data_IF_273613865362
#
_entry.id   IF_273613865362
#
_cell.length_a   1.000
_cell.length_b   1.000
_cell.length_c   1.000
_cell.angle_alpha   90.00
_cell.angle_beta   90.00
_cell.angle_gamma   90.00
#
_symmetry.space_group_name_H-M   'P 1'
#
loop_
_entity.id
_entity.type
_entity.pdbx_description
1 polymer ?
#
# COMPACT_ATOMS: atom_id res chain seq x y z
N UNK A 1 -15.91 1.17 13.51
CA UNK A 1 -15.84 1.30 15.45
C UNK A 1 -15.15 2.89 15.32
N UNK A 2 -16.11 3.42 16.40
CA UNK A 2 -15.83 4.86 16.46
C UNK A 2 -14.55 5.29 17.51
N UNK A 3 -14.75 4.56 18.58
CA UNK A 3 -13.48 4.88 19.88
C UNK A 3 -14.05 3.96 20.97
N UNK A 4 -13.05 2.99 21.51
CA UNK A 4 -12.77 2.60 23.15
C UNK A 4 -13.68 3.26 24.24
N UNK A 5 -14.32 2.71 24.90
CA UNK A 5 -14.82 3.64 25.98
C UNK A 5 -14.22 3.17 27.56
N UNK A 6 -13.35 4.09 28.09
CA UNK A 6 -12.41 4.52 29.20
C UNK A 6 -13.21 4.75 30.29
N UNK A 7 -13.15 4.18 31.51
CA UNK A 7 -13.19 4.81 32.78
C UNK A 7 -12.26 5.77 33.54
N UNK A 8 -12.39 6.14 34.62
CA UNK A 8 -11.21 7.55 35.04
C UNK A 8 -10.61 6.77 35.35
N UNK A 9 -10.44 5.47 35.65
CA UNK A 9 -9.05 4.92 36.44
C UNK A 9 -8.35 4.23 34.42
N UNK A 10 -8.71 4.60 33.80
CA UNK A 10 -8.54 3.64 32.43
C UNK A 10 -8.67 2.48 32.45
N UNK A 11 -9.71 2.18 32.48
CA UNK A 11 -10.54 0.77 32.22
C UNK A 11 -11.46 0.99 30.91
N UNK A 12 -10.60 0.31 30.05
CA UNK A 12 -11.76 -0.21 28.51
C UNK A 12 -13.22 -1.08 29.12
N UNK A 13 -13.88 -0.34 29.27
CA UNK A 13 -15.77 -1.06 29.79
C UNK A 13 -16.22 -1.42 28.03
N UNK A 14 -15.88 -0.77 27.52
CA UNK A 14 -16.84 -1.12 26.22
C UNK A 14 -16.62 -0.35 24.75
N UNK A 15 -17.18 0.12 23.94
CA UNK A 15 -16.46 0.27 22.54
C UNK A 15 -18.14 1.38 21.86
N UNK A 16 -18.03 1.92 21.26
CA UNK A 16 -18.91 2.94 20.66
C UNK A 16 -18.67 2.73 19.24
N UNK A 17 -19.57 2.44 18.55
CA UNK A 17 -19.85 1.99 17.04
C UNK A 17 -21.03 2.53 16.55
N UNK A 18 -20.57 2.60 14.68
CA UNK A 18 -21.83 3.03 13.78
C UNK A 18 -22.31 2.12 13.12
N UNK A 19 -23.45 1.76 12.90
CA UNK A 19 -24.11 0.89 12.54
C UNK A 19 -25.42 1.28 11.67
N UNK A 20 -25.87 1.50 10.29
CA UNK A 20 -26.93 1.51 9.83
C UNK A 20 -26.89 3.06 10.16
N UNK A 21 -26.01 4.00 9.83
CA UNK A 21 -25.83 5.87 10.57
C UNK A 21 -26.75 5.51 12.51
N UNK A 22 -26.53 4.45 12.95
CA UNK A 22 -27.25 5.01 14.21
C UNK A 22 -25.71 4.82 15.27
N UNK A 23 -25.37 5.40 16.23
CA UNK A 23 -24.28 5.42 17.09
C UNK A 23 -25.17 4.59 17.87
N UNK A 24 -24.07 3.16 18.23
CA UNK A 24 -24.73 2.40 19.48
C UNK A 24 -23.21 2.34 20.11
N UNK A 25 -23.50 1.80 21.97
CA UNK A 25 -22.25 1.49 22.70
C UNK A 25 -22.69 0.10 23.21
N UNK A 26 -21.31 -1.02 23.30
CA UNK A 26 -22.04 -2.31 23.72
C UNK A 26 -20.72 -2.09 24.80
N UNK A 27 -20.91 -2.94 26.02
CA UNK A 27 -20.01 -2.79 27.35
C UNK A 27 -19.43 -4.20 27.41
N UNK A 28 -18.26 -4.76 27.61
CA UNK A 28 -17.51 -5.52 27.78
C UNK A 28 -17.62 -5.68 29.25
N UNK A 29 -18.04 -7.57 30.00
CA UNK A 29 -17.73 -7.25 31.64
C UNK A 29 -15.95 -7.69 31.68
N UNK A 30 -15.58 -7.97 30.84
CA UNK A 30 -13.87 -8.67 31.12
C UNK A 30 -13.05 -7.62 30.52
N UNK A 31 -12.87 -7.66 29.21
CA UNK A 31 -11.61 -7.02 28.26
C UNK A 31 -12.21 -6.58 27.13
N UNK A 32 -11.68 -5.54 26.70
CA UNK A 32 -12.10 -5.00 25.08
C UNK A 32 -10.80 -5.57 24.39
N UNK A 33 -10.90 -6.49 23.13
CA UNK A 33 -9.47 -6.85 22.54
C UNK A 33 -9.65 -6.01 21.24
N UNK A 34 -8.70 -5.42 20.62
CA UNK A 34 -8.93 -4.62 19.51
C UNK A 34 -8.08 -5.59 18.43
N UNK A 35 -8.97 -6.07 17.45
CA UNK A 35 -8.32 -6.34 16.40
C UNK A 35 -8.88 -6.15 14.61
N UNK A 36 -8.52 -4.80 15.12
CA UNK A 36 -8.61 -4.28 13.63
C UNK A 36 -7.56 -3.97 12.57
N UNK A 37 -6.43 -4.85 13.09
CA UNK A 37 -5.58 -4.82 12.41
C UNK A 37 -4.47 -3.78 12.57
N UNK A 38 -3.28 -2.92 11.63
CA UNK A 38 -2.05 -2.44 12.36
C UNK A 38 -2.61 -0.73 11.67
N UNK A 39 -3.24 -0.82 10.92
CA UNK A 39 -4.04 0.61 10.27
C UNK A 39 -4.96 1.22 11.59
N UNK A 40 -6.06 -0.51 11.08
CA UNK A 40 -7.57 0.35 11.99
C UNK A 40 -7.53 0.42 13.64
N UNK A 41 -6.59 -0.66 14.42
CA UNK A 41 -6.21 -0.22 15.31
C UNK A 41 -5.47 0.93 16.21
N UNK A 42 -4.13 1.11 15.47
CA UNK A 42 -3.84 2.33 15.67
C UNK A 42 -4.57 3.70 15.30
N UNK A 43 -5.57 3.90 14.32
CA UNK A 43 -6.58 4.79 14.57
C UNK A 43 -7.68 4.95 15.44
N UNK A 44 -7.95 3.60 16.02
CA UNK A 44 -9.00 3.49 16.84
C UNK A 44 -8.47 3.97 18.26
N UNK A 45 -7.51 3.75 18.59
CA UNK A 45 -6.68 4.34 19.67
C UNK A 45 -6.08 5.62 19.90
N UNK A 46 -5.68 5.65 18.86
CA UNK A 46 -5.53 7.81 18.64
C UNK A 46 -7.03 8.54 18.92
N UNK A 47 -8.04 8.07 18.21
CA UNK A 47 -9.37 8.60 18.15
C UNK A 47 -9.99 8.31 20.03
N UNK A 48 -9.79 7.39 20.72
CA UNK A 48 -10.08 7.64 21.81
C UNK A 48 -9.20 7.54 23.11
N UNK A 49 -8.26 8.50 22.22
CA UNK A 49 -7.55 10.10 23.33
C UNK A 49 -6.26 9.01 23.55
N UNK A 50 -5.75 7.77 22.81
CA UNK A 50 -4.42 7.33 22.84
C UNK A 50 -3.17 7.16 22.19
N UNK A 51 -2.48 8.11 21.94
CA UNK A 51 -1.41 8.33 21.08
C UNK A 51 -0.94 9.58 21.55
N UNK A 52 0.26 9.83 20.38
CA UNK A 52 0.90 10.91 20.99
C UNK A 52 0.49 12.17 21.07
N UNK A 53 0.38 12.69 22.26
CA UNK A 53 -0.09 14.00 22.51
C UNK A 53 0.04 15.36 21.83
N UNK A 54 1.33 15.37 21.22
CA UNK A 54 1.41 16.89 20.56
C UNK A 54 0.28 16.52 19.15
N UNK A 55 0.24 15.20 18.54
CA UNK A 55 -0.66 14.89 17.29
C UNK A 55 -1.93 14.90 17.37
N UNK A 56 -2.35 14.10 19.04
CA UNK A 56 -3.71 14.27 19.22
C UNK A 56 -4.22 15.56 19.75
N UNK A 57 -3.33 16.80 20.49
CA UNK A 57 -3.89 18.14 20.37
C UNK A 57 -4.09 19.02 19.07
N UNK A 58 -2.84 18.70 18.32
CA UNK A 58 -3.41 19.19 16.85
C UNK A 58 -5.02 19.26 16.51
N UNK A 59 -4.91 17.90 16.45
CA UNK A 59 -6.63 17.58 16.15
C UNK A 59 -7.51 18.03 17.12
N UNK A 60 -7.64 18.66 17.79
CA UNK A 60 -8.44 18.87 18.85
C UNK A 60 -8.82 17.63 19.61
N UNK A 61 -8.44 16.54 19.74
CA UNK A 61 -9.05 15.23 20.53
C UNK A 61 -8.66 14.77 22.03
N UNK A 62 -9.17 14.90 22.74
CA UNK A 62 -8.85 15.26 24.37
C UNK A 62 -7.86 13.53 24.53
N UNK A 63 -6.76 14.41 25.20
CA UNK A 63 -5.66 13.52 25.93
C UNK A 63 -5.61 12.14 26.46
N UNK A 64 -6.48 11.09 26.90
CA UNK A 64 -6.19 10.06 27.77
C UNK A 64 -4.80 9.90 28.38
N UNK A 65 -3.86 9.08 27.23
CA UNK A 65 -2.84 8.64 27.55
C UNK A 65 -1.80 8.76 26.55
N UNK A 66 -0.66 9.70 26.88
CA UNK A 66 0.39 9.90 26.02
C UNK A 66 1.18 8.38 25.63
N UNK A 67 1.14 7.88 24.22
CA UNK A 67 1.68 6.72 24.07
C UNK A 67 2.00 6.85 22.74
N UNK A 68 3.24 6.11 21.83
CA UNK A 68 3.57 6.26 20.73
C UNK A 68 2.70 5.48 19.72
N UNK A 69 1.72 5.33 19.93
CA UNK A 69 0.57 4.91 18.95
C UNK A 69 0.98 5.35 17.47
N UNK A 70 1.03 4.51 16.93
CA UNK A 70 0.62 4.60 14.96
C UNK A 70 2.30 4.42 14.71
N UNK A 71 3.33 4.86 15.83
CA UNK A 71 4.85 4.86 15.15
C UNK A 71 5.52 3.63 15.08
N UNK A 72 6.30 3.07 14.26
CA UNK A 72 7.05 2.00 13.84
C UNK A 72 6.70 1.12 13.28
N UNK A 73 5.80 1.74 12.01
CA UNK A 73 5.34 1.05 11.09
C UNK A 73 6.54 0.42 10.44
N UNK A 74 6.19 -1.12 10.18
CA UNK A 74 7.36 -1.48 9.64
C UNK A 74 6.67 -2.51 8.40
N UNK A 75 6.85 -2.47 7.09
CA UNK A 75 6.32 -3.26 5.97
C UNK A 75 7.49 -3.72 5.09
N UNK A 76 7.06 -4.85 4.26
CA UNK A 76 8.14 -5.21 3.32
C UNK A 76 7.99 -4.76 1.63
N UNK A 77 8.96 -3.78 1.66
CA UNK A 77 9.37 -3.08 0.24
C UNK A 77 9.37 -4.63 -0.79
N UNK A 78 9.24 -4.01 -1.77
CA UNK A 78 9.75 -5.34 -2.76
C UNK A 78 9.82 -3.91 -4.07
N UNK A 79 10.85 -4.61 -4.84
CA UNK A 79 11.11 -4.08 -6.20
C UNK A 79 11.43 -4.87 -7.23
N UNK A 80 11.92 -4.99 -8.80
CA UNK A 80 12.18 -5.68 -9.68
C UNK A 80 10.59 -6.26 -10.49
N UNK A 81 9.74 -5.84 -10.38
CA UNK A 81 8.76 -6.50 -11.33
C UNK A 81 9.04 -6.61 -12.58
N UNK A 82 8.67 -7.42 -13.29
CA UNK A 82 8.52 -7.62 -15.04
C UNK A 82 9.79 -8.12 -15.53
N UNK A 83 11.00 -8.44 -14.56
CA UNK A 83 12.40 -8.36 -15.62
C UNK A 83 12.55 -9.30 -16.08
N UNK A 84 11.62 -10.51 -16.21
CA UNK A 84 12.11 -11.96 -17.29
C UNK A 84 10.57 -11.82 -18.33
N UNK A 85 11.53 -12.12 -19.23
CA UNK A 85 10.28 -12.37 -20.51
C UNK A 85 10.47 -13.96 -20.80
N UNK A 86 9.22 -14.22 -21.13
CA UNK A 86 9.19 -16.10 -21.69
C UNK A 86 8.70 -15.89 -22.66
N UNK A 87 9.26 -17.35 -23.89
CA UNK A 87 8.98 -17.85 -25.13
C UNK A 87 8.08 -18.69 -24.99
N UNK A 88 6.92 -18.82 -23.69
CA UNK A 88 6.08 -20.23 -23.70
C UNK A 88 4.84 -19.42 -23.23
N UNK A 89 3.36 -19.77 -23.86
CA UNK A 89 1.92 -19.22 -23.30
C UNK A 89 2.33 -20.07 -21.89
N UNK A 90 2.17 -19.09 -20.91
CA UNK A 90 1.49 -19.52 -19.49
C UNK A 90 0.23 -19.38 -19.71
N UNK A 91 -0.57 -20.17 -18.74
CA UNK A 91 -1.71 -20.94 -18.71
C UNK A 91 -2.50 -19.49 -17.69
N UNK A 92 -1.53 -18.84 -16.98
CA UNK A 92 -1.56 -17.64 -15.86
C UNK A 92 -1.54 -16.28 -16.64
N UNK A 93 -2.57 -16.36 -18.01
CA UNK A 93 -3.19 -14.80 -18.81
C UNK A 93 -4.28 -14.36 -18.48
N UNK A 94 -4.69 -13.09 -18.74
CA UNK A 94 -5.84 -12.57 -18.32
C UNK A 94 -6.65 -12.98 -19.00
N UNK A 95 -6.55 -12.85 -20.14
CA UNK A 95 -7.64 -13.58 -21.61
C UNK A 95 -8.26 -14.74 -20.69
N UNK A 96 -7.42 -15.60 -20.35
CA UNK A 96 -7.37 -16.93 -19.86
C UNK A 96 -8.57 -16.94 -18.26
N UNK A 97 -7.83 -16.21 -17.50
CA UNK A 97 -8.42 -15.94 -16.34
C UNK A 97 -9.73 -15.68 -16.42
N UNK A 98 -9.91 -14.61 -17.23
CA UNK A 98 -11.71 -13.67 -17.81
C UNK A 98 -12.26 -14.91 -18.57
N UNK A 99 -11.95 -16.36 -18.74
CA UNK A 99 -12.82 -17.26 -20.02
C UNK A 99 -13.63 -17.30 -19.11
N UNK A 100 -15.23 -17.84 -19.33
CA UNK A 100 -16.19 -18.20 -19.01
C UNK A 100 -15.76 -19.91 -18.58
N UNK A 101 -15.27 -20.56 -19.58
CA UNK A 101 -14.42 -21.81 -19.14
C UNK A 101 -13.69 -22.06 -17.73
N UNK A 102 -12.80 -20.88 -17.47
CA UNK A 102 -12.21 -21.28 -16.34
C UNK A 102 -13.16 -21.15 -15.11
N UNK A 103 -14.38 -20.36 -15.33
CA UNK A 103 -15.05 -20.08 -14.09
C UNK A 103 -15.78 -21.38 -13.77
N UNK A 104 -16.18 -22.38 -14.64
CA UNK A 104 -16.76 -23.16 -14.96
C UNK A 104 -15.78 -24.53 -14.28
N UNK A 105 -14.99 -24.57 -14.72
CA UNK A 105 -13.87 -25.77 -14.56
C UNK A 105 -13.47 -25.22 -12.74
N UNK A 106 -13.69 -23.72 -12.60
CA UNK A 106 -12.88 -23.60 -10.98
C UNK A 106 -14.43 -24.14 -10.30
N UNK A 107 -15.40 -23.83 -10.76
CA UNK A 107 -16.46 -24.32 -9.89
C UNK A 107 -17.32 -25.80 -9.73
N UNK A 108 -17.26 -26.48 -10.83
CA UNK A 108 -17.57 -27.31 -11.24
C UNK A 108 -16.46 -28.88 -10.13
N UNK A 109 -15.49 -28.39 -10.93
CA UNK A 109 -14.07 -29.52 -10.62
C UNK A 109 -13.04 -29.03 -9.73
N UNK A 110 -12.76 -27.73 -9.24
CA UNK A 110 -11.73 -27.03 -8.63
C UNK A 110 -10.71 -26.98 -9.09
N UNK A 111 -10.76 -26.80 -10.28
CA UNK A 111 -9.70 -26.19 -11.59
C UNK A 111 -9.01 -25.51 -12.25
N UNK A 112 -8.08 -24.82 -12.68
CA UNK A 112 -8.20 -24.13 -13.32
C UNK A 112 -7.59 -22.85 -13.18
N UNK A 113 -7.23 -21.95 -13.85
CA UNK A 113 -6.48 -20.86 -13.26
C UNK A 113 -6.68 -19.87 -12.10
N UNK A 114 -8.28 -20.19 -11.73
CA UNK A 114 -8.39 -19.69 -10.72
C UNK A 114 -8.19 -20.58 -9.14
N UNK A 115 -7.49 -21.41 -9.44
CA UNK A 115 -6.99 -21.69 -8.01
C UNK A 115 -5.81 -21.61 -7.76
N UNK A 116 -4.79 -20.63 -8.81
CA UNK A 116 -4.07 -20.87 -8.87
C UNK A 116 -3.53 -19.14 -7.57
N UNK A 117 -2.44 -19.59 -6.32
CA UNK A 117 -1.90 -18.49 -5.34
C UNK A 117 -1.48 -17.27 -5.98
N UNK A 118 -1.32 -16.91 -6.83
CA UNK A 118 -0.46 -15.70 -7.49
C UNK A 118 1.05 -15.62 -7.31
N UNK A 119 1.31 -16.54 -6.37
CA UNK A 119 2.98 -16.86 -6.04
C UNK A 119 2.78 -18.40 -6.25
N UNK A 120 4.16 -18.84 -7.39
CA UNK A 120 3.97 -20.54 -7.44
C UNK A 120 5.23 -21.12 -6.44
N UNK A 121 6.57 -20.16 -6.51
CA UNK A 121 7.38 -20.84 -5.34
C UNK A 121 8.00 -19.52 -4.63
N UNK A 122 8.73 -19.97 -3.77
CA UNK A 122 9.58 -18.78 -2.54
C UNK A 122 10.57 -19.26 -2.12
N UNK A 123 11.46 -18.61 -2.47
CA UNK A 123 12.97 -18.39 -1.99
C UNK A 123 13.37 -17.48 -0.72
N UNK A 124 14.27 -17.75 0.14
CA UNK A 124 14.41 -17.34 1.48
C UNK A 124 15.83 -17.15 1.43
N UNK A 125 16.69 -15.99 1.51
CA UNK A 125 18.31 -16.12 1.13
C UNK A 125 18.72 -15.09 1.51
N UNK A 126 19.80 -14.78 2.06
CA UNK A 126 21.22 -14.05 2.56
C UNK A 126 21.33 -13.01 1.39
N UNK A 127 21.41 -12.11 1.97
CA UNK A 127 22.52 -11.32 1.02
C UNK A 127 23.76 -11.26 1.14
N UNK A 128 25.30 -10.65 0.25
CA UNK A 128 26.09 -10.79 0.74
C UNK A 128 26.78 -10.23 2.04
N UNK A 129 25.25 -9.42 2.34
CA UNK A 129 25.51 -7.97 3.48
C UNK A 129 25.15 -8.52 5.22
N UNK A 130 24.25 -9.88 4.39
CA UNK A 130 24.05 -10.64 5.86
C UNK A 130 25.01 -11.74 6.57
N UNK A 131 25.19 -12.14 7.75
CA UNK A 131 26.18 -13.00 7.81
C UNK A 131 25.42 -14.57 8.20
N UNK A 132 25.41 -14.91 7.38
CA UNK A 132 24.67 -16.71 7.88
C UNK A 132 24.74 -17.68 8.67
N UNK A 133 25.59 -17.24 9.72
CA UNK A 133 26.01 -17.95 10.68
C UNK A 133 25.33 -17.36 12.31
N UNK A 134 24.96 -15.73 11.83
CA UNK A 134 24.60 -14.87 13.35
C UNK A 134 23.10 -14.52 12.64
N UNK A 135 22.96 -13.72 11.53
CA UNK A 135 21.68 -13.24 11.41
C UNK A 135 20.77 -14.31 10.28
N UNK A 136 19.70 -13.98 10.43
CA UNK A 136 18.03 -14.32 9.77
C UNK A 136 18.41 -13.98 8.09
N UNK A 137 18.13 -14.77 7.25
CA UNK A 137 17.75 -14.40 5.95
C UNK A 137 16.76 -12.88 5.82
N UNK A 138 17.42 -11.94 5.17
CA UNK A 138 17.28 -10.54 4.87
C UNK A 138 16.19 -10.61 3.45
N UNK A 139 16.53 -11.65 2.80
CA UNK A 139 15.71 -11.56 1.69
C UNK A 139 14.86 -12.67 1.33
N UNK A 140 13.63 -12.41 0.50
CA UNK A 140 12.53 -13.30 -0.33
C UNK A 140 12.41 -13.33 -1.47
N UNK A 141 12.64 -14.10 -2.30
CA UNK A 141 12.20 -14.09 -4.07
C UNK A 141 11.14 -15.13 -3.97
N UNK A 142 10.06 -14.42 -4.63
CA UNK A 142 8.79 -14.92 -4.98
C UNK A 142 8.67 -15.49 -6.12
N UNK A 143 8.83 -15.92 -7.08
CA UNK A 143 8.05 -16.58 -8.47
C UNK A 143 6.66 -16.27 -8.64
N UNK A 144 6.41 -15.26 -9.15
CA UNK A 144 5.26 -14.95 -10.11
C UNK A 144 4.78 -15.27 -11.19
N UNK A 145 4.77 -15.74 -11.97
CA UNK A 145 4.27 -16.20 -13.22
C UNK A 145 3.29 -15.34 -13.88
N UNK A 146 2.96 -13.96 -13.12
CA UNK A 146 2.78 -12.83 -14.18
C UNK A 146 3.48 -11.63 -14.03
N UNK A 147 2.97 -10.45 -14.22
CA UNK A 147 4.25 -9.05 -14.26
C UNK A 147 2.64 -8.04 -13.80
N UNK A 148 3.29 -7.25 -13.40
CA UNK A 148 2.47 -5.39 -13.67
C UNK A 148 2.05 -5.25 -15.33
N UNK A 149 2.90 -5.51 -16.01
CA UNK A 149 2.11 -5.41 -17.60
C UNK A 149 1.47 -6.33 -17.72
N UNK A 150 0.95 -7.52 -17.44
CA UNK A 150 0.32 -8.10 -17.77
C UNK A 150 -1.30 -8.35 -17.96
N UNK A 151 -1.77 -7.00 -17.43
CA UNK A 151 -2.98 -6.14 -17.37
C UNK A 151 -3.08 -5.20 -18.35
N UNK A 152 -2.35 -5.11 -19.36
CA UNK A 152 -1.90 -3.57 -20.38
C UNK A 152 -2.67 -2.77 -19.08
N UNK A 153 -2.22 -2.57 -18.16
CA UNK A 153 -2.60 -1.17 -17.58
C UNK A 153 -4.06 -0.83 -16.60
N UNK A 154 -4.86 -1.98 -17.07
CA UNK A 154 -5.81 -2.24 -16.29
C UNK A 154 -6.17 -2.28 -14.89
N UNK A 155 -5.43 -2.76 -14.06
CA UNK A 155 -5.77 -2.63 -12.61
C UNK A 155 -4.38 -2.62 -11.73
N UNK A 156 -3.53 -3.71 -12.11
CA UNK A 156 -2.22 -3.69 -11.73
C UNK A 156 -0.64 -2.60 -11.51
N UNK A 157 -1.29 -1.73 -12.34
CA UNK A 157 -0.34 -0.54 -12.12
C UNK A 157 -0.42 0.47 -11.08
N UNK A 158 -1.70 0.59 -11.05
CA UNK A 158 -2.51 1.43 -9.88
C UNK A 158 -2.74 0.95 -8.40
N UNK A 159 -2.73 -0.21 -8.56
CA UNK A 159 -2.39 -1.21 -7.30
C UNK A 159 -1.38 -1.18 -6.43
N UNK A 160 -0.07 -1.24 -7.23
CA UNK A 160 1.02 -1.21 -7.01
C UNK A 160 1.54 0.07 -7.26
N UNK A 161 1.07 1.16 -7.26
CA UNK A 161 1.21 2.50 -7.13
C UNK A 161 2.65 2.75 -8.32
N UNK A 162 2.51 2.65 -9.85
CA UNK A 162 3.01 2.77 -10.85
C UNK A 162 2.83 4.13 -11.34
N UNK A 163 3.77 5.24 -11.27
CA UNK A 163 3.73 6.38 -12.15
C UNK A 163 3.69 6.43 -13.54
N UNK A 164 2.92 6.76 -14.28
CA UNK A 164 2.55 7.41 -15.43
C UNK A 164 3.74 7.10 -15.97
N UNK A 165 5.22 8.13 -15.81
CA UNK A 165 6.30 8.14 -16.37
C UNK A 165 7.18 6.56 -16.17
N UNK A 166 6.94 6.14 -15.48
CA UNK A 166 7.44 4.55 -15.61
C UNK A 166 6.73 3.46 -16.10
N UNK A 167 5.56 3.83 -15.79
CA UNK A 167 4.61 3.02 -16.78
C UNK A 167 5.05 3.01 -18.16
N UNK A 168 4.76 4.46 -18.74
CA UNK A 168 4.92 4.32 -20.25
C UNK A 168 6.71 4.25 -20.43
N UNK A 169 7.76 4.44 -19.92
CA UNK A 169 8.96 4.19 -20.05
C UNK A 169 9.44 2.75 -19.90
N UNK A 170 8.74 1.59 -19.06
CA UNK A 170 9.15 0.41 -18.68
C UNK A 170 7.99 -0.67 -19.26
N UNK A 171 6.91 -0.30 -18.16
CA UNK A 171 5.95 -1.52 -18.78
C UNK A 171 5.21 -1.60 -20.03
N UNK A 172 4.79 -0.12 -20.01
CA UNK A 172 4.06 -0.44 -21.28
C UNK A 172 4.44 -1.07 -23.12
N UNK A 173 5.84 -1.03 -22.73
CA UNK A 173 7.11 -1.69 -23.79
C UNK A 173 6.67 -3.33 -23.47
N UNK A 174 6.30 -3.99 -22.33
CA UNK A 174 5.90 -4.86 -22.31
C UNK A 174 4.60 -5.43 -22.80
N UNK A 175 3.41 -4.72 -22.41
CA UNK A 175 2.15 -5.19 -22.91
C UNK A 175 2.01 -6.06 -24.14
N UNK A 176 1.19 -7.04 -23.66
CA UNK A 176 1.13 -8.48 -24.94
C UNK A 176 1.90 -9.15 -24.84
N UNK A 177 3.41 -9.18 -23.99
CA UNK A 177 4.34 -10.59 -23.44
C UNK A 177 4.01 -11.11 -22.86
N UNK A 178 4.19 -11.99 -22.42
CA UNK A 178 3.98 -13.22 -21.06
C UNK A 178 5.86 -12.84 -20.66
N UNK A 179 5.01 -12.21 -19.37
CA UNK A 179 6.51 -11.93 -17.93
C UNK A 179 6.12 -12.88 -16.96
N UNK A 180 6.94 -13.10 -16.31
CA UNK A 180 7.31 -13.12 -14.56
C UNK A 180 8.01 -12.69 -13.93
N UNK A 181 7.89 -12.46 -12.93
CA UNK A 181 8.45 -11.76 -12.16
C UNK A 181 9.04 -12.69 -11.03
N UNK A 182 10.69 -12.54 -10.83
CA UNK A 182 11.12 -12.65 -9.71
C UNK A 182 10.78 -11.26 -8.70
N UNK A 183 10.22 -11.56 -7.63
CA UNK A 183 9.88 -10.30 -7.24
C UNK A 183 10.82 -10.32 -5.20
N UNK A 184 11.74 -9.60 -5.31
CA UNK A 184 12.59 -9.48 -4.32
C UNK A 184 12.33 -9.08 -3.30
N UNK A 185 12.29 -9.41 -2.35
CA UNK A 185 11.05 -8.51 -0.71
C UNK A 185 12.39 -8.99 0.18
N UNK A 186 12.44 -7.49 0.80
CA UNK A 186 12.79 -6.82 1.74
C UNK A 186 12.25 -7.56 3.07
N UNK A 187 13.15 -8.65 3.89
CA UNK A 187 12.41 -9.02 4.98
C UNK A 187 12.47 -8.22 6.37
N UNK A 188 13.45 -7.78 6.14
CA UNK A 188 14.40 -6.62 7.86
C UNK A 188 14.47 -5.96 7.51
N UNK A 189 13.61 -4.83 7.38
CA UNK A 189 13.73 -3.59 7.01
C UNK A 189 13.66 -2.73 8.09
N UNK A 190 14.96 -1.90 8.18
CA UNK A 190 15.33 -0.57 8.69
C UNK A 190 15.11 0.45 8.81
N UNK A 191 14.29 0.77 7.43
CA UNK A 191 13.41 1.74 7.47
C UNK A 191 11.76 1.84 8.63
N UNK A 192 11.74 2.69 8.86
CA UNK A 192 10.09 2.78 10.07
C UNK A 192 9.43 3.88 9.45
N UNK A 193 8.00 3.56 9.27
CA UNK A 193 7.05 4.64 9.39
C UNK A 193 6.23 5.18 10.37
N UNK A 194 4.91 5.62 9.99
CA UNK A 194 4.35 5.85 10.97
C UNK A 194 2.22 5.47 9.96
N UNK A 195 1.62 5.84 10.99
CA UNK A 195 0.44 5.68 10.83
C UNK A 195 -0.09 7.25 11.82
N UNK A 196 -0.65 7.84 10.97
CA UNK A 196 -1.63 9.56 11.85
C UNK A 196 -2.44 9.40 11.47
N UNK A 197 -3.48 9.59 12.36
CA UNK A 197 -4.88 10.33 12.29
C UNK A 197 -4.64 12.00 10.93
N UNK A 198 -5.68 11.62 9.80
CA UNK A 198 -6.13 12.64 9.30
C UNK A 198 -6.41 14.33 9.88
N UNK A 199 -7.54 13.42 10.74
CA UNK A 199 -8.14 14.56 11.41
C UNK A 199 -9.62 13.58 12.68
N UNK A 200 -9.99 14.70 13.55
CA UNK A 200 -10.85 13.61 14.44
C UNK A 200 -12.26 12.92 13.84
N UNK A 201 -12.48 13.07 12.39
CA UNK A 201 -13.49 12.21 12.10
C UNK A 201 -13.14 10.90 11.90
N UNK A 202 -13.86 9.87 12.45
CA UNK A 202 -13.73 8.39 12.55
C UNK A 202 -14.12 7.87 11.09
N UNK A 203 -14.32 8.50 9.95
CA UNK A 203 -15.00 7.87 8.27
C UNK A 203 -13.86 8.41 7.75
N UNK A 204 -12.54 9.38 8.49
CA UNK A 204 -11.44 9.99 7.27
C UNK A 204 -10.95 8.97 7.44
N UNK A 205 -9.93 8.34 6.25
CA UNK A 205 -8.93 7.94 5.87
C UNK A 205 -7.63 8.59 6.55
N UNK A 206 -6.57 7.01 7.38
CA UNK A 206 -5.54 7.62 7.98
C UNK A 206 -4.47 7.98 7.02
N UNK A 207 -3.41 8.89 7.84
CA UNK A 207 -2.54 9.08 6.84
C UNK A 207 -1.46 7.69 7.27
N UNK A 208 -1.46 7.26 6.28
CA UNK A 208 -0.14 6.14 6.17
C UNK A 208 1.35 6.59 5.41
N UNK A 209 2.25 6.75 6.40
CA UNK A 209 3.66 6.72 5.61
C UNK A 209 4.40 6.10 6.62
N UNK A 210 4.87 4.99 4.97
CA UNK A 210 5.93 3.66 5.66
C UNK A 210 7.13 4.16 5.81
N UNK A 211 7.45 5.07 4.90
CA UNK A 211 8.98 5.86 4.92
C UNK A 211 10.08 5.06 4.19
N UNK A 212 9.49 4.35 3.47
CA UNK A 212 10.19 2.82 2.73
C UNK A 212 11.65 3.69 1.78
N UNK A 213 12.50 2.86 1.95
CA UNK A 213 14.00 3.06 1.28
C UNK A 213 14.78 4.91 2.13
N UNK A 214 14.24 4.75 3.24
CA UNK A 214 14.08 6.23 3.75
C UNK A 214 16.34 5.93 5.06
N UNK A 215 16.20 4.41 5.21
CA UNK A 215 17.73 4.08 5.54
C UNK A 215 18.24 3.36 4.44
N UNK A 216 19.54 3.97 4.03
CA UNK A 216 20.64 3.17 3.38
C UNK A 216 20.58 1.67 3.19
N UNK A 217 20.62 1.53 4.35
CA UNK A 217 21.12 -0.49 4.39
C UNK A 217 19.97 -0.84 3.21
N UNK A 218 18.52 -0.39 3.48
CA UNK A 218 17.31 -1.21 2.63
C UNK A 218 18.08 -0.85 1.05
N UNK A 219 18.00 -0.19 0.74
CA UNK A 219 18.80 0.43 -0.79
C UNK A 219 19.65 -0.76 -1.04
N UNK A 220 20.88 -0.75 -0.37
CA UNK A 220 22.22 -1.57 -0.57
C UNK A 220 21.00 -3.17 -0.43
N UNK A 221 20.51 -3.64 0.15
CA UNK A 221 19.62 -4.86 0.20
C UNK A 221 19.07 -5.23 -1.08
N UNK A 222 17.69 -4.33 -1.34
CA UNK A 222 17.27 -4.47 -2.40
C UNK A 222 18.36 -4.60 -3.89
N UNK A 223 19.36 -3.72 -3.42
CA UNK A 223 19.97 -3.52 -5.05
C UNK A 223 20.60 -4.90 -5.32
N UNK A 224 21.32 -5.91 -3.99
CA UNK A 224 22.02 -7.35 -4.09
C UNK A 224 20.95 -7.82 -4.16
N UNK A 225 19.41 -8.04 -4.16
CA UNK A 225 18.20 -8.88 -4.34
C UNK A 225 18.09 -9.09 -6.36
N UNK A 226 18.17 -7.77 -6.94
CA UNK A 226 18.05 -7.18 -8.14
C UNK A 226 19.17 -8.11 -8.81
N UNK A 227 20.82 -8.34 -8.19
CA UNK A 227 21.87 -8.97 -8.83
C UNK A 227 21.74 -10.50 -8.69
N UNK A 228 20.86 -10.69 -7.75
CA UNK A 228 20.73 -12.34 -7.45
C UNK A 228 19.06 -12.64 -8.55
N UNK A 229 18.58 -12.13 -8.59
CA UNK A 229 17.51 -12.10 -9.61
C UNK A 229 18.33 -12.40 -10.89
N UNK A 230 19.24 -11.06 -11.41
CA UNK A 230 19.86 -11.00 -12.79
C UNK A 230 21.03 -12.58 -13.01
N UNK A 231 21.61 -13.36 -12.24
CA UNK A 231 22.17 -14.42 -11.90
C UNK A 231 20.94 -15.59 -11.67
N UNK A 232 19.90 -15.74 -11.78
CA UNK A 232 18.66 -16.46 -11.65
C UNK A 232 18.11 -16.73 -12.86
N UNK A 233 17.78 -15.27 -13.93
CA UNK A 233 17.44 -15.12 -15.05
C UNK A 233 18.70 -15.43 -15.98
N UNK A 234 19.74 -15.54 -15.90
CA UNK A 234 21.29 -16.52 -16.79
C UNK A 234 21.45 -17.38 -16.68
N UNK A 235 20.94 -18.30 -15.32
CA UNK A 235 21.49 -19.59 -15.39
C UNK A 235 21.09 -20.32 -16.43
N UNK A 236 21.76 -21.78 -16.92
CA UNK A 236 21.37 -22.74 -17.84
C UNK A 236 19.63 -23.50 -18.44
N UNK A 237 19.20 -23.29 -17.00
CA UNK A 237 17.90 -23.62 -17.13
C UNK A 237 16.99 -22.37 -17.55
N UNK A 238 17.37 -21.54 -17.16
CA UNK A 238 16.21 -20.23 -17.18
C UNK A 238 16.47 -19.48 -19.35
N UNK A 239 17.66 -20.25 -19.78
CA UNK A 239 18.21 -19.98 -21.09
C UNK A 239 17.74 -20.39 -22.23
N UNK A 240 17.31 -21.91 -21.63
CA UNK A 240 16.26 -22.62 -22.74
C UNK A 240 14.91 -22.14 -22.60
N UNK A 241 14.56 -21.57 -21.40
CA UNK A 241 13.21 -21.37 -21.43
C UNK A 241 12.39 -19.85 -21.72
N UNK A 242 13.59 -18.96 -21.19
CA UNK A 242 13.49 -17.55 -21.14
C UNK A 242 14.00 -16.49 -22.09
N UNK A 243 13.51 -15.82 -22.88
CA UNK A 243 13.69 -15.20 -24.13
C UNK A 243 15.06 -14.27 -23.86
N UNK A 244 14.64 -13.29 -22.96
CA UNK A 244 15.51 -12.06 -22.41
C UNK A 244 15.64 -11.73 -21.29
N UNK A 245 15.78 -11.09 -20.74
CA UNK A 245 15.83 -10.06 -19.53
C UNK A 245 15.57 -8.70 -20.40
N UNK A 246 14.35 -8.28 -19.84
CA UNK A 246 14.06 -6.56 -20.29
C UNK A 246 14.94 -5.45 -19.45
N UNK A 247 15.21 -5.12 -20.69
CA UNK A 247 16.34 -4.00 -19.96
C UNK A 247 15.11 -2.71 -20.66
N UNK A 248 15.14 -1.72 -19.35
CA UNK A 248 14.58 -0.19 -19.91
C UNK A 248 15.07 0.42 -21.16
N UNK A 249 14.83 1.00 -22.23
CA UNK A 249 15.48 1.77 -23.64
C UNK A 249 14.40 3.01 -23.22
N UNK A 250 15.22 4.09 -22.78
CA UNK A 250 14.97 5.44 -22.76
C UNK A 250 16.21 6.04 -21.83
N UNK A 251 15.67 7.27 -21.21
CA UNK A 251 16.61 7.94 -20.93
C UNK A 251 17.10 7.32 -19.10
N UNK A 252 16.66 6.64 -19.01
CA UNK A 252 17.08 5.22 -17.98
C UNK A 252 18.20 4.86 -18.47
N UNK A 253 18.37 4.36 -19.95
CA UNK A 253 19.58 3.54 -20.62
C UNK A 253 20.95 4.62 -21.06
N UNK A 254 20.92 5.74 -21.10
CA UNK A 254 22.31 6.13 -21.90
C UNK A 254 23.15 6.24 -20.74
N UNK A 255 23.13 5.85 -19.28
CA UNK A 255 24.06 5.58 -18.73
C UNK A 255 25.10 3.63 -18.97
N UNK A 256 25.75 3.83 -19.36
CA UNK A 256 26.69 2.10 -19.20
C UNK A 256 27.34 1.59 -18.42
N UNK A 257 27.07 2.55 -17.05
CA UNK A 257 27.52 1.39 -16.00
C UNK A 257 26.19 1.16 -15.25
N UNK A 258 26.17 -0.26 -14.82
CA UNK A 258 25.47 -0.48 -13.84
C UNK A 258 24.98 -0.19 -12.69
N UNK A 259 26.09 0.68 -12.23
CA UNK A 259 26.01 1.38 -10.78
C UNK A 259 24.78 2.52 -10.80
N UNK A 260 25.05 2.96 -11.93
CA UNK A 260 23.72 4.61 -12.46
C UNK A 260 22.44 3.98 -12.45
N UNK A 261 22.03 2.66 -13.51
CA UNK A 261 20.54 2.29 -13.80
C UNK A 261 20.07 2.29 -12.87
N UNK A 262 20.93 1.21 -11.38
CA UNK A 262 19.76 1.61 -10.38
C UNK A 262 19.51 2.58 -9.51
N UNK A 263 20.76 3.56 -9.49
CA UNK A 263 20.75 4.48 -9.15
C UNK A 263 19.04 5.91 -9.72
N UNK A 264 18.90 5.24 -11.07
CA UNK A 264 17.64 6.32 -11.37
C UNK A 264 16.45 4.95 -11.21
N UNK A 265 16.45 4.03 -10.99
CA UNK A 265 15.58 3.01 -10.39
C UNK A 265 15.03 3.03 -8.83
N UNK A 266 15.96 3.83 -8.06
CA UNK A 266 16.45 3.89 -6.73
C UNK A 266 15.60 5.39 -6.55
N UNK A 267 16.05 5.90 -7.12
CA UNK A 267 15.43 8.02 -7.86
C UNK A 267 14.22 7.35 -7.99
N UNK A 268 13.81 6.63 -9.08
CA UNK A 268 12.18 6.43 -9.70
C UNK A 268 11.53 5.77 -8.40
N UNK A 269 12.09 4.96 -7.40
CA UNK A 269 11.50 4.13 -6.51
C UNK A 269 11.04 5.28 -5.41
N UNK A 270 12.20 6.39 -5.22
CA UNK A 270 12.20 7.19 -3.86
C UNK A 270 11.28 8.53 -4.54
N UNK A 271 11.18 8.39 -5.51
CA UNK A 271 10.65 9.61 -5.89
C UNK A 271 9.11 9.09 -6.44
N UNK A 272 8.79 8.03 -6.64
CA UNK A 272 7.45 7.48 -6.19
C UNK A 272 6.74 7.45 -4.85
N UNK A 273 8.06 7.20 -3.54
CA UNK A 273 7.46 7.74 -2.48
C UNK A 273 7.77 9.05 -1.98
N UNK A 274 8.31 9.89 -2.35
CA UNK A 274 8.44 11.42 -2.23
C UNK A 274 6.93 12.02 -2.90
N UNK A 275 6.31 11.87 -4.17
CA UNK A 275 5.71 12.33 -4.46
C UNK A 275 4.52 11.80 -3.87
N UNK A 276 3.95 10.70 -3.24
CA UNK A 276 3.23 9.96 -2.58
C UNK A 276 3.00 11.12 -1.31
N UNK A 277 4.22 11.56 -0.90
CA UNK A 277 4.19 12.18 -0.05
C UNK A 277 3.91 13.36 0.12
N UNK A 278 4.60 13.83 -1.21
CA UNK A 278 4.44 15.34 -1.81
C UNK A 278 2.84 15.83 -1.74
N UNK A 279 1.89 14.36 -2.56
CA UNK A 279 0.52 14.34 -2.32
C UNK A 279 -0.20 14.94 -1.32
N UNK A 280 0.21 14.39 -0.36
CA UNK A 280 0.05 14.04 0.98
C UNK A 280 0.19 15.60 1.44
N UNK A 281 1.30 16.06 1.03
CA UNK A 281 1.42 17.64 1.83
C UNK A 281 0.95 18.30 1.35
N UNK A 282 0.53 18.11 0.06
CA UNK A 282 0.12 19.78 -0.70
C UNK A 282 -1.36 19.50 -0.25
N UNK A 283 -2.08 18.35 -0.24
CA UNK A 283 -3.45 18.02 0.65
C UNK A 283 -3.62 18.86 1.92
N UNK A 284 -2.67 18.74 2.55
CA UNK A 284 -2.47 19.37 4.06
C UNK A 284 -2.48 21.08 3.69
N UNK A 285 -1.44 21.55 2.82
CA UNK A 285 -1.28 23.01 2.33
C UNK A 285 -2.55 23.71 1.97
N UNK A 286 -3.17 22.81 0.66
CA UNK A 286 -4.72 23.39 -0.13
C UNK A 286 -5.52 23.88 1.39
N UNK A 287 -5.91 22.50 2.15
CA UNK A 287 -6.61 22.32 3.25
C UNK A 287 -6.43 23.92 4.35
N UNK A 288 -5.24 23.99 4.29
CA UNK A 288 -4.90 25.16 5.79
C UNK A 288 -5.16 26.47 5.07
N UNK A 289 -5.05 26.70 3.73
CA UNK A 289 -5.67 28.01 2.94
C UNK A 289 -6.99 27.95 2.53
N UNK A 290 -8.01 27.06 3.53
CA UNK A 290 -9.33 27.24 3.33
C UNK A 290 -10.32 27.31 4.37
N UNK A 291 -9.77 28.06 5.42
CA UNK A 291 -10.10 28.30 6.10
C UNK A 291 -10.82 30.39 5.79
N UNK A 292 -12.07 29.88 5.94
CA UNK A 292 -13.31 31.05 5.71
C UNK A 292 -13.08 31.99 6.58
N UNK A 293 -12.48 33.41 6.08
CA UNK A 293 -12.49 34.32 6.89
C UNK A 293 -13.73 34.94 7.95
N UNK A 294 -13.75 35.16 9.15
CA UNK A 294 -14.92 35.81 9.68
C UNK A 294 -16.38 36.28 8.31
N UNK A 295 -17.35 36.01 9.02
CA UNK A 295 -18.46 36.37 8.79
C UNK A 295 -18.73 37.59 9.96
N UNK A 296 -18.83 38.77 9.90
CA UNK A 296 -19.43 39.65 11.27
C UNK A 296 -21.58 39.70 10.60
N UNK A 297 -21.54 39.28 12.14
CA UNK A 297 -23.06 39.33 12.34
C UNK A 297 -23.52 40.98 12.41
N UNK A 298 -24.92 41.13 11.57
CA UNK A 298 -25.41 42.08 11.05
C UNK A 298 -26.70 41.89 11.51
N UNK A 299 -27.90 42.30 12.17
CA UNK A 299 -29.07 41.69 12.31
C UNK A 299 -30.35 42.61 11.60
N UNK A 300 -31.18 42.00 11.74
CA UNK A 300 -32.64 42.51 11.67
C UNK A 300 -33.25 43.11 10.03
N UNK A 301 -34.30 42.81 9.50
CA UNK A 301 -35.84 41.92 10.01
C UNK A 301 -36.23 41.47 8.75
N UNK A 302 -37.23 40.36 8.66
CA UNK A 302 -38.04 39.76 7.86
C UNK A 302 -38.96 41.13 7.40
N UNK A 303 -39.88 40.28 6.43
CA UNK A 303 -41.43 40.25 6.29
C UNK A 303 -41.77 38.96 5.69
N UNK A 304 -42.62 37.96 5.74
CA UNK A 304 -44.31 37.69 5.09
C UNK A 304 -43.78 36.56 3.89
N UNK A 305 -44.43 35.35 4.46
CA UNK A 305 -45.19 34.82 3.14
C UNK A 305 -45.12 34.50 1.85
N UNK A 306 -45.07 33.38 1.46
CA UNK A 306 -45.91 32.25 0.98
C UNK A 306 -46.05 30.87 0.69
N UNK A 307 -47.10 30.24 0.98
CA UNK A 307 -47.24 28.54 0.25
C UNK A 307 -46.71 28.29 -0.96
N UNK A 308 -46.20 27.17 -0.34
CA UNK A 308 -47.08 26.43 -2.10
C UNK A 308 -46.18 24.69 -1.63
N UNK A 309 -47.33 23.66 -1.76
CA UNK A 309 -47.74 22.08 -1.01
C UNK A 309 -46.54 21.31 -2.26
N UNK A 310 -46.31 20.11 -1.59
CA UNK A 310 -46.45 18.79 -1.92
C UNK A 310 -46.17 18.53 -3.38
N UNK A 311 -45.27 17.37 -3.28
CA UNK A 311 -45.95 16.33 -4.52
C UNK A 311 -44.70 15.23 -3.56
N UNK A 312 -44.74 13.93 -3.45
CA UNK A 312 -44.55 12.82 -3.19
C UNK A 312 -44.74 12.33 -4.69
N UNK A 313 -43.51 11.52 -5.01
CA UNK A 313 -43.67 10.42 -5.51
C UNK A 313 -43.00 9.14 -5.39
N UNK A 314 -43.40 8.16 -4.80
CA UNK A 314 -42.73 6.49 -4.38
C UNK A 314 -43.39 5.93 -6.09
N UNK A 315 -42.06 5.30 -6.19
CA UNK A 315 -42.01 3.81 -6.70
C UNK A 315 -40.95 2.96 -5.98
#
# INVERSE_FOLDING_TARGET
>A
MLQVLLSDKYEAYGVQYRRFGHVGRVRARKAVILCAGTVGSSKILMLSGMGPKHHLQSLKIPLIQDLPVGQNLQDHVTTGLDIVILNQTLPLNVANIASLSSAFDYLFYGTGPWTSPGCEAVAVVHSDLSDPQTDPPDLQLMAIPSGASSDDGAHLYTTVGITDKVWQGYFSTLSGQQVASFLPVLLHPKSKGEILLRDGDPNSLPLINPRYLTHQRDVDTLYRAIEVCDIITVTSYTKYQWVNTHQPRGPLSEDHHTTKKTLSLTSALRSNTEQTERRARLDRLQESNTCPASRRKKRVPSPAARSIRALRYCS
#
